data_IF_374481972670
#
_entry.id   IF_374481972670
#
_cell.length_a   1.000
_cell.length_b   1.000
_cell.length_c   1.000
_cell.angle_alpha   90.00
_cell.angle_beta   90.00
_cell.angle_gamma   90.00
#
_symmetry.space_group_name_H-M   'P 1'
#
loop_
_entity.id
_entity.type
_entity.pdbx_description
1 polymer ?
#
# COMPACT_ATOMS: atom_id res chain seq x y z
N UNK A 1 21.01 -16.70 17.89
CA UNK A 1 19.79 -15.56 18.65
C UNK A 1 18.56 -15.56 17.90
N UNK A 2 17.32 -16.02 17.76
CA UNK A 2 16.51 -15.30 16.67
C UNK A 2 16.02 -14.10 16.39
N UNK A 3 16.45 -13.65 15.05
CA UNK A 3 15.78 -12.61 14.32
C UNK A 3 14.93 -12.72 14.61
N UNK A 4 14.42 -11.52 15.19
CA UNK A 4 13.26 -11.03 15.65
C UNK A 4 12.51 -10.94 14.35
N UNK A 5 11.47 -10.89 14.05
CA UNK A 5 10.82 -11.08 13.02
C UNK A 5 10.25 -9.47 12.45
N UNK A 6 10.86 -8.02 12.04
CA UNK A 6 10.65 -7.36 11.19
C UNK A 6 9.11 -7.18 11.44
N UNK A 7 8.49 -6.49 11.38
CA UNK A 7 6.58 -6.01 11.18
C UNK A 7 7.31 -4.93 10.19
N UNK A 8 6.83 -5.13 8.48
CA UNK A 8 6.98 -4.08 7.81
C UNK A 8 5.69 -2.79 8.25
N UNK A 9 5.68 -1.69 8.57
CA UNK A 9 4.80 -0.44 8.69
C UNK A 9 3.89 -0.14 7.60
N UNK A 10 2.67 0.06 8.14
CA UNK A 10 1.63 0.39 6.79
C UNK A 10 2.31 1.15 6.08
N UNK A 11 1.61 1.63 5.19
CA UNK A 11 1.83 2.77 3.98
C UNK A 11 0.49 3.32 3.77
N UNK A 12 -0.84 2.74 4.96
CA UNK A 12 -1.61 3.51 4.83
C UNK A 12 -2.48 3.91 3.47
N UNK A 13 -3.46 4.75 3.20
CA UNK A 13 -3.55 5.44 1.64
C UNK A 13 -2.64 5.61 0.91
N UNK A 14 -1.57 5.62 1.07
CA UNK A 14 -0.49 5.87 0.06
C UNK A 14 0.10 4.29 -0.46
N UNK A 15 -0.29 3.24 -0.05
CA UNK A 15 -0.34 2.09 -0.66
C UNK A 15 -1.52 1.65 -1.21
N UNK A 16 -2.19 2.74 -1.94
CA UNK A 16 -3.33 2.28 -2.69
C UNK A 16 -2.71 2.95 -4.15
N UNK A 17 -1.20 3.04 -4.49
CA UNK A 17 -0.74 3.57 -5.80
C UNK A 17 0.47 2.98 -6.27
N UNK A 18 0.46 2.06 -7.32
CA UNK A 18 1.82 1.67 -7.75
C UNK A 18 2.76 2.61 -7.63
N UNK A 19 2.21 4.50 -8.11
CA UNK A 19 2.99 4.97 -8.54
C UNK A 19 3.12 6.47 -7.90
N UNK A 20 3.39 7.24 -6.78
CA UNK A 20 3.23 8.30 -6.09
C UNK A 20 4.39 9.62 -5.88
N UNK A 21 4.04 10.44 -6.78
CA UNK A 21 4.64 11.38 -6.06
C UNK A 21 4.20 12.57 -5.32
N UNK A 22 4.57 12.48 -4.06
CA UNK A 22 4.15 13.36 -2.92
C UNK A 22 4.86 14.48 -2.09
N UNK A 23 5.56 14.86 -3.22
CA UNK A 23 6.09 16.03 -3.07
C UNK A 23 5.46 17.41 -2.08
N UNK A 24 6.01 18.16 -1.27
CA UNK A 24 5.30 18.95 -0.96
C UNK A 24 4.86 20.47 -1.70
N UNK A 25 3.74 21.51 -0.85
CA UNK A 25 3.27 22.43 -1.57
C UNK A 25 2.91 21.87 -3.11
N UNK A 26 2.13 20.79 -3.49
CA UNK A 26 1.66 20.45 -4.99
C UNK A 26 2.91 20.40 -5.64
N UNK A 27 3.93 20.31 -5.34
CA UNK A 27 5.27 20.07 -6.33
C UNK A 27 5.37 18.45 -6.84
N UNK A 28 4.77 17.68 -6.81
CA UNK A 28 4.06 16.33 -7.07
C UNK A 28 4.44 16.23 -8.74
N UNK A 29 5.26 15.42 -9.18
CA UNK A 29 5.00 15.60 -10.95
C UNK A 29 5.55 13.60 -11.11
N UNK A 30 4.93 12.99 -11.77
CA UNK A 30 4.86 11.63 -12.46
C UNK A 30 4.74 11.71 -13.92
N UNK A 31 6.39 11.35 -14.38
CA UNK A 31 6.24 11.32 -15.73
C UNK A 31 6.17 10.30 -16.34
N UNK A 32 5.59 9.42 -17.75
CA UNK A 32 6.06 8.00 -17.91
C UNK A 32 5.99 7.66 -19.38
N UNK A 33 7.10 7.83 -20.20
CA UNK A 33 7.14 7.59 -21.41
C UNK A 33 7.65 6.33 -21.91
N UNK A 34 6.85 5.54 -22.97
CA UNK A 34 7.64 4.42 -23.79
C UNK A 34 7.14 2.90 -22.57
N UNK A 35 6.30 3.32 -21.05
CA UNK A 35 5.80 2.48 -20.64
C UNK A 35 4.81 1.52 -20.51
N UNK A 36 4.45 0.94 -18.98
CA UNK A 36 3.30 0.52 -18.66
C UNK A 36 3.38 0.96 -17.24
N UNK A 37 2.23 1.21 -16.93
CA UNK A 37 1.65 0.77 -15.30
C UNK A 37 0.31 0.38 -15.23
N UNK A 38 0.68 -1.14 -14.28
CA UNK A 38 -0.50 -1.17 -13.80
C UNK A 38 -0.97 -1.21 -12.27
N UNK A 39 -1.82 -0.29 -12.33
CA UNK A 39 -2.24 0.56 -10.90
C UNK A 39 -2.48 1.57 -10.56
N UNK A 40 -2.68 2.34 -9.93
CA UNK A 40 -3.44 3.60 -9.57
C UNK A 40 -1.83 4.38 -9.51
N UNK A 41 -2.13 5.76 -10.06
CA UNK A 41 -0.80 6.73 -10.26
C UNK A 41 -1.56 7.86 -9.47
N UNK A 42 -0.99 8.53 -8.59
CA UNK A 42 -0.86 9.41 -7.50
C UNK A 42 0.20 10.78 -7.62
N UNK A 43 0.03 11.58 -7.87
CA UNK A 43 0.82 13.16 -7.65
C UNK A 43 0.32 14.43 -6.38
N UNK A 44 0.93 14.49 -5.96
CA UNK A 44 0.51 16.16 -5.13
C UNK A 44 0.30 17.47 -6.02
N UNK A 45 1.04 17.03 -7.25
CA UNK A 45 0.35 18.30 -8.09
C UNK A 45 -0.70 18.01 -8.78
N UNK A 46 -0.98 18.99 -9.65
CA UNK A 46 -2.75 18.80 -10.35
C UNK A 46 -2.03 18.00 -11.59
N UNK A 47 -3.27 17.53 -11.92
CA UNK A 47 -3.42 17.20 -13.46
C UNK A 47 -2.64 17.13 -14.18
N UNK A 48 -2.04 18.22 -14.62
CA UNK A 48 -1.06 18.53 -15.77
C UNK A 48 0.72 17.86 -15.18
N UNK A 49 0.68 17.64 -14.17
CA UNK A 49 2.07 17.28 -13.75
C UNK A 49 2.11 15.86 -13.59
N UNK A 50 1.04 14.88 -13.94
CA UNK A 50 1.03 13.70 -14.36
C UNK A 50 0.95 13.40 -16.01
N UNK A 51 2.49 13.35 -17.10
CA UNK A 51 2.28 13.14 -17.90
C UNK A 51 2.63 11.87 -18.72
N UNK A 52 2.07 11.33 -19.97
CA UNK A 52 1.70 10.19 -20.22
C UNK A 52 2.21 10.23 -21.66
N UNK A 53 3.07 9.56 -22.26
CA UNK A 53 3.67 9.67 -23.53
C UNK A 53 3.78 8.07 -24.14
N UNK A 54 2.88 7.63 -24.79
CA UNK A 54 2.80 5.94 -25.25
C UNK A 54 3.20 5.06 -23.98
N UNK A 55 2.15 5.33 -22.66
CA UNK A 55 2.42 4.70 -21.28
C UNK A 55 0.96 4.31 -20.98
N UNK A 56 0.26 3.62 -21.23
CA UNK A 56 -0.80 2.71 -20.78
C UNK A 56 -0.61 2.92 -19.27
N UNK A 57 -1.73 2.79 -18.38
CA UNK A 57 -2.19 3.35 -17.11
C UNK A 57 -3.40 2.22 -16.66
N UNK A 58 -3.78 1.03 -15.79
CA UNK A 58 -4.58 0.40 -15.83
C UNK A 58 -5.62 1.09 -15.17
N UNK A 59 -5.02 1.39 -13.78
CA UNK A 59 -5.67 2.44 -12.44
C UNK A 59 -6.18 3.91 -12.86
N UNK A 60 -6.68 4.14 -11.62
CA UNK A 60 -6.82 5.46 -11.70
C UNK A 60 -6.16 6.76 -11.88
N UNK A 61 -5.86 7.52 -12.30
CA UNK A 61 -4.98 8.89 -11.94
C UNK A 61 -5.61 10.00 -10.96
N UNK A 62 -4.89 9.68 -9.79
CA UNK A 62 -5.57 11.00 -8.74
C UNK A 62 -4.75 11.81 -8.42
N UNK A 63 -4.81 13.38 -8.86
CA UNK A 63 -3.65 14.50 -8.57
C UNK A 63 -4.71 15.81 -8.93
N UNK A 64 -4.58 16.63 -7.72
CA UNK A 64 -4.31 16.22 -6.86
C UNK A 64 -4.29 15.09 -5.93
N UNK A 65 -3.72 13.88 -5.22
CA UNK A 65 -3.77 13.51 -4.03
C UNK A 65 -4.75 14.32 -2.91
N UNK A 66 -5.20 13.57 -1.88
CA UNK A 66 -5.54 13.96 -0.61
C UNK A 66 -4.47 14.34 0.02
N UNK A 67 -4.38 15.70 1.09
CA UNK A 67 -3.81 15.31 2.15
C UNK A 67 -3.20 13.99 3.31
N UNK A 68 -4.23 13.66 3.32
CA UNK A 68 -4.49 12.58 3.99
C UNK A 68 -3.10 11.12 3.24
N UNK A 69 -3.21 11.06 1.98
CA UNK A 69 -2.79 10.10 1.37
C UNK A 69 -0.88 10.65 1.59
N UNK A 70 -0.32 12.23 1.47
CA UNK A 70 0.77 12.79 1.58
C UNK A 70 0.86 12.36 3.39
N UNK A 71 0.41 12.72 4.12
CA UNK A 71 0.70 12.19 5.62
C UNK A 71 1.08 11.01 5.58
N UNK A 72 0.37 9.65 4.85
CA UNK A 72 0.43 8.36 5.28
C UNK A 72 1.54 8.21 4.25
N UNK A 73 2.07 8.40 3.50
CA UNK A 73 3.07 8.15 3.01
C UNK A 73 4.47 8.48 4.09
N UNK A 74 4.44 9.99 4.29
CA UNK A 74 5.35 10.41 5.08
C UNK A 74 5.44 9.77 6.43
N UNK A 75 4.49 9.38 7.14
CA UNK A 75 4.35 8.73 8.72
C UNK A 75 4.87 7.40 7.98
N UNK A 76 4.42 6.78 6.69
CA UNK A 76 5.00 5.51 6.60
C UNK A 76 6.76 5.83 6.68
N UNK A 77 7.29 6.53 5.61
CA UNK A 77 8.94 6.63 5.45
C UNK A 77 9.49 7.05 6.38
N UNK A 78 8.84 7.56 7.94
CA UNK A 78 9.41 7.73 9.15
C UNK A 78 9.31 6.56 9.88
N UNK A 79 8.21 5.76 9.79
CA UNK A 79 8.53 4.75 10.08
C UNK A 79 9.34 3.67 10.26
N UNK A 80 9.69 3.37 8.83
CA UNK A 80 10.65 2.65 8.22
C UNK A 80 12.42 3.26 8.80
N UNK A 81 12.04 4.32 8.83
CA UNK A 81 13.54 4.97 8.98
C UNK A 81 14.29 4.95 10.23
N UNK A 82 12.82 4.63 11.08
CA UNK A 82 13.06 4.61 12.56
C UNK A 82 13.55 2.77 13.00
N UNK A 83 13.16 2.16 12.00
CA UNK A 83 13.42 0.69 12.15
C UNK A 83 15.34 0.02 12.26
N UNK A 84 15.32 -0.56 13.49
CA UNK A 84 16.75 -0.92 13.82
C UNK A 84 17.33 -1.86 12.67
N UNK A 85 18.96 -1.31 12.43
CA UNK A 85 19.18 -2.11 11.32
C UNK A 85 19.36 -3.51 11.89
N UNK A 86 19.34 -4.68 11.36
CA UNK A 86 19.59 -5.94 11.50
C UNK A 86 21.25 -6.59 10.87
N UNK A 87 21.01 -6.21 9.33
CA UNK A 87 22.41 -6.81 9.39
C UNK A 87 23.16 -5.38 8.16
N UNK A 88 24.12 -5.06 8.15
CA UNK A 88 25.13 -3.94 7.32
C UNK A 88 25.48 -4.99 6.31
N UNK A 89 24.92 -4.28 4.95
CA UNK A 89 25.31 -5.18 3.83
C UNK A 89 26.66 -4.14 3.29
N UNK A 90 27.38 -4.31 2.22
CA UNK A 90 28.30 -3.38 1.44
C UNK A 90 28.50 -4.27 0.19
N UNK A 91 28.73 -3.45 -0.88
CA UNK A 91 28.60 -3.70 -2.24
C UNK A 91 27.78 -3.95 -3.28
N UNK A 92 27.58 -4.86 -4.36
CA UNK A 92 26.67 -4.44 -5.00
C UNK A 92 25.51 -5.27 -4.86
N UNK A 93 25.35 -6.95 -4.03
CA UNK A 93 24.63 -7.81 -4.05
C UNK A 93 24.44 -8.76 -5.17
N UNK A 94 25.41 -8.60 -6.11
CA UNK A 94 25.47 -9.27 -7.45
C UNK A 94 25.61 -11.01 -6.48
N UNK A 95 25.03 -12.51 -6.54
CA UNK A 95 24.79 -13.17 -6.03
C UNK A 95 24.59 -13.27 -4.79
N UNK A 96 24.34 -12.89 -3.97
CA UNK A 96 23.96 -12.69 -2.59
C UNK A 96 22.52 -13.20 -2.92
N UNK A 97 21.93 -14.24 -1.85
CA UNK A 97 21.32 -15.05 -1.37
C UNK A 97 20.82 -14.67 -0.01
N UNK A 98 19.59 -13.89 0.74
CA UNK A 98 18.87 -12.96 1.49
C UNK A 98 17.42 -13.90 2.01
N UNK A 99 17.49 -14.12 3.28
CA UNK A 99 16.45 -14.94 3.87
C UNK A 99 15.70 -13.28 4.41
N UNK A 100 14.53 -13.31 4.64
CA UNK A 100 13.70 -12.22 5.58
C UNK A 100 14.33 -11.72 6.93
N UNK A 101 14.52 -10.34 6.78
CA UNK A 101 15.02 -9.31 7.38
C UNK A 101 15.20 -7.85 7.39
N UNK A 102 15.83 -7.31 8.19
CA UNK A 102 15.94 -5.86 7.95
C UNK A 102 18.11 -5.66 7.48
N UNK A 103 18.32 -5.10 6.01
CA UNK A 103 19.30 -4.85 5.59
C UNK A 103 19.59 -3.77 5.80
N UNK A 104 20.57 -3.04 5.54
CA UNK A 104 21.14 -1.57 5.25
C UNK A 104 22.22 -1.34 5.32
N UNK A 105 21.95 -0.20 4.70
CA UNK A 105 23.68 0.16 3.85
C UNK A 105 23.42 2.08 4.56
N UNK A 106 24.78 2.18 5.22
CA UNK A 106 24.62 3.12 5.48
C UNK A 106 24.83 4.55 4.65
N UNK A 107 25.67 3.93 3.59
CA UNK A 107 25.98 5.21 2.71
C UNK A 107 25.21 4.67 1.64
N UNK A 108 24.95 5.50 0.25
CA UNK A 108 24.69 5.01 -1.01
C UNK A 108 24.53 3.57 -1.43
N UNK A 109 23.63 2.94 -2.24
CA UNK A 109 24.31 1.48 -2.41
C UNK A 109 24.26 1.76 -4.09
N UNK A 110 25.27 1.19 -4.93
CA UNK A 110 25.42 0.97 -6.14
C UNK A 110 25.01 -0.75 -6.12
N UNK A 111 23.95 -1.14 -7.00
CA UNK A 111 23.51 -2.44 -7.02
C UNK A 111 23.40 -2.71 -8.40
N UNK A 112 24.27 -4.12 -8.98
CA UNK A 112 24.35 -5.10 -9.97
C UNK A 112 24.14 -6.50 -9.85
N UNK A 113 23.75 -7.05 -10.75
CA UNK A 113 23.83 -8.31 -10.96
C UNK A 113 22.26 -8.84 -10.38
N UNK A 114 22.66 -10.09 -9.61
CA UNK A 114 21.55 -10.93 -9.66
C UNK A 114 20.93 -11.20 -7.86
N UNK A 115 20.39 -10.47 -7.26
CA UNK A 115 20.28 -10.77 -5.53
C UNK A 115 18.88 -11.48 -5.43
N UNK A 116 18.82 -12.58 -5.01
CA UNK A 116 17.94 -13.80 -4.43
C UNK A 116 17.82 -13.50 -2.83
N UNK A 117 16.12 -13.91 -2.99
CA UNK A 117 15.24 -13.42 -1.78
C UNK A 117 14.22 -14.90 -1.45
N UNK A 118 15.03 -14.99 -0.39
CA UNK A 118 14.36 -17.17 0.26
C UNK A 118 13.75 -17.10 1.12
N UNK A 119 12.56 -17.30 1.14
CA UNK A 119 11.79 -17.36 1.99
C UNK A 119 10.25 -16.30 2.08
N UNK A 120 9.36 -16.65 2.89
CA UNK A 120 8.40 -16.04 2.68
C UNK A 120 8.14 -14.45 3.61
N UNK A 121 8.98 -14.23 4.63
CA UNK A 121 8.68 -12.86 5.49
C UNK A 121 9.14 -11.52 4.60
N UNK A 122 9.03 -10.68 5.38
CA UNK A 122 9.41 -9.24 5.05
C UNK A 122 11.08 -8.79 4.70
N UNK A 123 11.30 -8.54 3.93
CA UNK A 123 12.75 -8.01 3.51
C UNK A 123 12.75 -6.96 3.37
N UNK A 124 13.40 -6.03 4.19
CA UNK A 124 13.52 -4.28 4.63
C UNK A 124 14.73 -3.96 3.89
N UNK A 125 15.35 -3.44 2.98
CA UNK A 125 16.38 -2.64 2.82
C UNK A 125 16.36 -1.40 3.04
N UNK A 126 17.10 -0.76 4.25
CA UNK A 126 17.57 0.74 4.25
C UNK A 126 18.44 1.03 3.49
N UNK A 127 18.96 2.27 2.54
CA UNK A 127 19.78 3.00 2.09
C UNK A 127 20.02 4.57 2.41
N UNK A 128 20.93 4.43 2.89
CA UNK A 128 21.65 6.09 3.76
C UNK A 128 21.00 6.08 5.10
N UNK A 129 21.51 5.18 5.82
CA UNK A 129 20.96 5.17 7.07
C UNK A 129 21.83 5.94 8.01
N UNK A 130 22.92 6.69 7.49
CA UNK A 130 23.65 7.38 7.81
C UNK A 130 23.32 8.90 7.87
N UNK A 131 22.00 8.92 7.32
CA UNK A 131 21.21 10.36 7.01
C UNK A 131 21.78 10.69 5.33
N UNK A 132 22.32 10.28 4.32
CA UNK A 132 22.10 10.54 3.01
C UNK A 132 23.11 9.11 2.20
N UNK A 133 21.99 8.90 1.62
CA UNK A 133 22.30 7.91 0.29
C UNK A 133 21.53 7.41 -0.81
N UNK A 134 21.27 7.50 -1.79
CA UNK A 134 21.00 7.05 -2.82
C UNK A 134 20.90 5.67 -3.41
N UNK A 135 20.00 4.93 -3.62
CA UNK A 135 19.87 3.90 -4.37
C UNK A 135 20.09 3.76 -6.03
N UNK A 136 21.97 3.46 -6.43
CA UNK A 136 21.57 3.08 -8.03
C UNK A 136 21.32 1.53 -8.56
N UNK A 137 20.63 0.80 -8.75
CA UNK A 137 20.52 -0.08 -9.92
C UNK A 137 20.64 -0.09 -11.21
N UNK A 138 21.90 -1.05 -11.69
CA UNK A 138 22.39 -0.77 -13.22
C UNK A 138 22.28 -2.54 -13.83
N UNK A 139 21.85 -2.92 -14.09
CA UNK A 139 21.77 -4.93 -14.65
C UNK A 139 21.69 -5.11 -13.29
N UNK A 140 20.27 -4.57 -12.36
CA UNK A 140 20.39 -5.68 -10.88
C UNK A 140 18.75 -6.07 -11.12
N UNK A 141 19.00 -7.28 -10.70
CA UNK A 141 18.10 -8.45 -11.01
C UNK A 141 17.86 -8.32 -9.47
N UNK A 142 16.32 -8.75 -8.71
CA UNK A 142 16.05 -9.03 -8.21
C UNK A 142 14.79 -10.74 -8.29
N UNK A 143 15.59 -11.61 -7.36
CA UNK A 143 14.82 -12.81 -7.72
C UNK A 143 13.78 -13.24 -6.77
N UNK A 144 12.42 -14.14 -6.57
CA UNK A 144 11.94 -14.51 -5.46
C UNK A 144 12.29 -15.64 -5.82
N UNK A 145 12.89 -16.79 -4.19
CA UNK A 145 12.55 -17.99 -4.22
C UNK A 145 12.21 -18.40 -3.19
N UNK A 146 11.81 -19.67 -3.21
CA UNK A 146 10.59 -20.02 -2.27
C UNK A 146 9.27 -19.75 -2.14
N UNK A 147 8.03 -18.70 -2.67
CA UNK A 147 7.12 -18.58 -2.72
C UNK A 147 7.12 -17.51 -1.82
N UNK A 148 8.05 -16.46 -1.73
CA UNK A 148 8.42 -14.83 -1.57
C UNK A 148 6.66 -14.21 -2.34
N UNK A 149 6.42 -13.34 -1.80
CA UNK A 149 5.45 -12.57 -1.95
C UNK A 149 6.36 -11.04 -1.93
N UNK A 150 6.62 -10.35 -3.30
CA UNK A 150 7.37 -9.39 -4.16
C UNK A 150 6.32 -8.06 -3.27
N UNK A 151 5.50 -8.09 -3.04
CA UNK A 151 5.10 -7.08 -2.39
C UNK A 151 5.46 -6.88 -0.37
N UNK A 152 6.10 -8.69 0.20
CA UNK A 152 6.58 -8.19 1.25
C UNK A 152 8.38 -7.45 1.55
N UNK A 153 8.62 -6.47 0.18
CA UNK A 153 9.89 -6.23 0.20
C UNK A 153 9.90 -4.95 0.05
N UNK A 154 10.57 -4.10 0.68
CA UNK A 154 10.44 -3.16 0.73
C UNK A 154 11.97 -1.91 0.87
N UNK A 155 11.79 -1.22 0.34
CA UNK A 155 13.33 -0.47 0.21
C UNK A 155 13.03 1.26 0.29
N UNK A 156 13.75 1.28 1.61
CA UNK A 156 13.59 2.60 2.10
C UNK A 156 14.79 3.46 1.61
N UNK A 157 15.20 4.58 1.10
CA UNK A 157 16.43 4.86 0.57
C UNK A 157 15.87 6.63 1.08
N UNK A 158 16.92 6.65 1.63
CA UNK A 158 16.99 8.25 2.18
C UNK A 158 16.87 9.54 1.09
N UNK A 159 17.53 9.17 0.24
CA UNK A 159 17.81 10.09 -1.32
C UNK A 159 17.34 9.89 -2.36
N UNK A 160 17.62 9.59 -3.70
CA UNK A 160 16.83 9.44 -4.66
C UNK A 160 17.15 7.83 -5.36
N UNK A 161 16.33 7.34 -6.01
CA UNK A 161 16.30 6.08 -6.24
C UNK A 161 16.22 5.91 -7.77
N UNK A 162 17.57 5.14 -8.18
CA UNK A 162 17.85 5.42 -10.06
C UNK A 162 17.99 3.84 -10.35
N UNK A 163 16.82 3.22 -11.29
CA UNK A 163 17.22 1.83 -11.44
C UNK A 163 17.35 2.29 -13.00
N UNK A 164 18.31 1.20 -13.87
CA UNK A 164 18.11 1.37 -15.42
C UNK A 164 18.32 -0.15 -15.75
N UNK A 165 18.01 -0.38 -16.69
CA UNK A 165 17.81 -2.14 -17.42
C UNK A 165 17.88 -2.55 -16.32
N UNK A 166 16.98 -2.64 -15.24
CA UNK A 166 17.18 -4.04 -14.03
C UNK A 166 15.80 -4.27 -13.97
N UNK A 167 15.55 -5.80 -13.32
CA UNK A 167 14.55 -6.30 -12.69
C UNK A 167 14.14 -6.35 -11.41
N UNK A 168 13.89 -5.32 -10.92
CA UNK A 168 13.24 -4.86 -9.47
C UNK A 168 12.17 -5.71 -8.84
N UNK A 169 12.78 -5.93 -7.89
CA UNK A 169 11.02 -6.35 -6.96
C UNK A 169 11.34 -5.33 -5.79
N UNK A 170 9.96 -4.80 -5.60
CA UNK A 170 9.82 -4.36 -3.74
C UNK A 170 9.53 -3.21 -4.24
N UNK A 171 8.31 -1.96 -2.92
CA UNK A 171 8.11 -1.08 -3.05
C UNK A 171 9.00 -0.18 -2.48
N UNK A 172 9.59 1.21 -3.36
CA UNK A 172 10.72 1.65 -2.71
C UNK A 172 10.19 3.09 -2.45
N UNK A 173 10.29 3.81 -1.38
CA UNK A 173 9.72 4.45 0.04
C UNK A 173 11.19 5.69 -0.74
N UNK A 174 11.29 6.77 -1.45
CA UNK A 174 12.30 7.40 -1.78
C UNK A 174 12.38 8.83 -0.63
N UNK A 175 13.60 9.20 -0.12
CA UNK A 175 13.24 10.37 0.20
C UNK A 175 13.47 11.75 -0.97
N UNK A 176 13.97 11.52 -2.15
CA UNK A 176 13.73 12.07 -3.08
C UNK A 176 13.22 11.63 -4.55
N UNK A 177 13.76 12.00 -5.72
CA UNK A 177 13.35 11.42 -7.16
C UNK A 177 13.01 9.48 -6.89
N UNK A 178 12.31 9.05 -7.64
CA UNK A 178 12.73 7.25 -8.40
C UNK A 178 13.10 7.57 -10.17
N UNK A 179 13.63 7.66 -10.78
CA UNK A 179 14.27 6.96 -11.82
C UNK A 179 13.86 5.89 -12.26
N UNK A 180 13.02 5.37 -13.15
CA UNK A 180 13.11 4.32 -14.17
C UNK A 180 13.30 4.11 -14.87
N UNK A 181 14.13 3.04 -15.17
CA UNK A 181 14.53 3.40 -17.05
C UNK A 181 14.88 2.06 -17.94
N UNK A 182 13.83 1.43 -18.41
CA UNK A 182 14.33 0.37 -18.95
C UNK A 182 13.83 -0.59 -17.95
N UNK A 183 13.12 -2.46 -18.48
CA UNK A 183 13.08 -3.59 -17.62
C UNK A 183 11.90 -3.65 -16.67
N UNK A 184 11.82 -4.16 -15.44
CA UNK A 184 10.40 -4.80 -15.30
C UNK A 184 10.39 -3.88 -13.63
N UNK A 185 9.51 -3.55 -12.99
CA UNK A 185 9.37 -3.41 -11.37
C UNK A 185 8.16 -3.65 -10.79
N UNK A 186 8.08 -4.61 -9.56
CA UNK A 186 7.04 -5.04 -9.08
C UNK A 186 7.36 -4.71 -8.02
N UNK A 187 6.06 -3.39 -7.71
CA UNK A 187 6.37 -3.11 -6.30
C UNK A 187 5.09 -1.62 -6.23
N UNK A 188 5.49 -0.77 -5.18
CA UNK A 188 5.51 0.62 -5.65
C UNK A 188 6.24 1.07 -5.72
N UNK A 189 6.17 2.30 -6.18
CA UNK A 189 7.10 3.78 -6.53
C UNK A 189 6.60 4.95 -6.20
N UNK A 190 7.18 4.86 -4.78
CA UNK A 190 6.83 5.87 -3.92
C UNK A 190 7.65 7.02 -3.18
N UNK A 191 7.45 8.41 -3.81
CA UNK A 191 8.66 9.37 -3.38
C UNK A 191 8.39 10.34 -3.28
N UNK A 192 9.11 11.43 -2.16
CA UNK A 192 8.83 12.57 -1.70
C UNK A 192 9.39 13.65 -3.05
N UNK A 193 9.74 13.28 -4.01
CA UNK A 193 9.78 14.05 -5.06
C UNK A 193 8.97 13.73 -6.80
N UNK A 194 9.43 13.57 -7.68
CA UNK A 194 9.11 13.14 -8.89
C UNK A 194 9.47 11.89 -9.12
N UNK A 195 8.54 11.28 -9.77
CA UNK A 195 8.92 9.80 -10.72
C UNK A 195 8.93 9.93 -11.89
N UNK A 196 9.66 9.19 -12.20
CA UNK A 196 10.42 9.08 -13.82
C UNK A 196 10.34 8.10 -14.20
N UNK A 197 9.34 7.25 -15.07
CA UNK A 197 9.53 6.17 -15.95
C UNK A 197 9.82 6.19 -17.12
N UNK A 198 10.73 5.82 -17.71
CA UNK A 198 11.00 5.47 -19.20
C UNK A 198 11.43 4.22 -19.52
N UNK A 199 10.06 3.20 -20.61
CA UNK A 199 10.35 2.02 -21.27
C UNK A 199 10.41 1.03 -19.95
N UNK A 200 9.73 1.37 -18.71
CA UNK A 200 9.86 -0.04 -17.72
C UNK A 200 8.36 0.05 -17.63
N UNK A 201 8.13 -1.49 -17.72
CA UNK A 201 6.82 -2.13 -17.08
C UNK A 201 6.46 -2.12 -15.52
N UNK A 202 5.80 -1.35 -14.77
CA UNK A 202 5.61 -0.99 -13.69
C UNK A 202 4.18 -1.78 -13.19
N UNK A 203 4.48 -2.77 -12.37
CA UNK A 203 3.68 -3.26 -11.85
C UNK A 203 3.29 -3.65 -9.85
N UNK A 204 2.20 -2.38 -9.92
CA UNK A 204 2.17 -2.05 -8.46
C UNK A 204 1.31 -3.20 -7.66
N UNK A 205 2.12 -2.96 -6.23
CA UNK A 205 1.37 -4.11 -5.36
C UNK A 205 -0.26 -4.19 -5.53
N UNK A 206 -0.88 -4.98 -5.56
CA UNK A 206 -2.28 -5.23 -4.97
C UNK A 206 -2.55 -4.31 -3.36
N UNK A 207 -3.77 -3.06 -3.87
CA UNK A 207 -3.97 -2.45 -2.54
C UNK A 207 -4.45 -3.66 -1.58
N UNK A 208 -3.03 -4.01 -0.30
CA UNK A 208 -3.91 -3.99 0.70
C UNK A 208 -4.86 -3.26 1.50
N UNK A 209 -5.98 -3.78 1.59
CA UNK A 209 -6.74 -3.32 2.52
C UNK A 209 -6.45 -3.08 3.43
N UNK A 210 -5.61 -2.40 3.76
CA UNK A 210 -5.68 -2.05 5.25
C UNK A 210 -7.00 -2.22 5.45
N UNK A 211 -7.12 -2.48 7.28
CA UNK A 211 -8.30 -2.24 7.89
C UNK A 211 -7.89 -0.55 8.12
N UNK A 212 -8.39 -0.07 7.27
CA UNK A 212 -8.43 1.45 7.67
C UNK A 212 -9.43 1.68 8.53
N UNK A 213 -9.56 2.39 9.15
CA UNK A 213 -10.49 2.73 10.01
C UNK A 213 -11.37 3.93 9.30
N UNK A 214 -12.60 3.04 8.45
CA UNK A 214 -13.26 3.92 7.74
C UNK A 214 -13.65 2.87 6.51
N UNK A 215 -13.22 1.25 6.32
CA UNK A 215 -14.46 0.17 6.11
C UNK A 215 -15.50 0.75 7.02
N UNK A 216 -16.45 1.47 6.59
CA UNK A 216 -17.57 0.73 7.11
C UNK A 216 -17.84 -0.81 6.62
N UNK A 217 -17.75 -1.78 7.40
CA UNK A 217 -18.40 -2.90 7.27
C UNK A 217 -19.89 -3.10 7.08
N UNK A 218 -19.99 -2.62 5.72
CA UNK A 218 -21.33 -2.29 4.95
C UNK A 218 -22.32 -3.53 5.39
N UNK A 219 -22.59 -3.81 7.02
CA UNK A 219 -23.11 -5.01 7.23
C UNK A 219 -24.34 -5.02 6.70
N UNK A 220 -24.64 -6.51 5.90
CA UNK A 220 -25.87 -6.22 5.04
C UNK A 220 -27.08 -6.15 5.73
N UNK A 221 -27.99 -5.39 4.95
CA UNK A 221 -29.22 -4.51 5.91
C UNK A 221 -30.42 -5.32 6.12
N UNK A 222 -29.91 -6.48 5.63
CA UNK A 222 -31.01 -7.79 5.71
C UNK A 222 -31.08 -7.85 7.29
N UNK A 223 -32.36 -8.54 7.56
CA UNK A 223 -32.95 -9.13 8.69
C UNK A 223 -31.98 -10.15 8.84
N UNK A 224 -31.28 -11.18 10.11
CA UNK A 224 -30.66 -11.86 10.24
C UNK A 224 -29.05 -11.91 10.19
N UNK A 225 -28.25 -10.86 10.50
CA UNK A 225 -27.24 -10.73 11.08
C UNK A 225 -26.59 -11.47 12.72
N UNK A 226 -27.65 -11.58 13.39
CA UNK A 226 -27.00 -12.47 14.78
C UNK A 226 -25.72 -11.99 15.21
N UNK A 227 -25.03 -12.39 16.22
CA UNK A 227 -24.30 -12.04 16.51
C UNK A 227 -22.77 -11.73 16.20
N UNK A 228 -22.74 -11.67 15.01
CA UNK A 228 -21.72 -10.95 13.75
C UNK A 228 -21.39 -9.67 14.15
N UNK A 229 -21.60 -8.69 14.89
CA UNK A 229 -20.90 -7.98 15.65
C UNK A 229 -21.32 -6.64 14.46
N UNK A 230 -21.91 -6.86 13.60
CA UNK A 230 -22.25 -5.93 12.59
C UNK A 230 -24.01 -5.21 13.02
N UNK A 231 -24.31 -4.63 13.40
CA UNK A 231 -25.74 -4.00 13.41
C UNK A 231 -26.57 -3.94 12.16
N UNK A 232 -27.82 -4.78 12.29
CA UNK A 232 -28.58 -5.07 11.17
C UNK A 232 -29.43 -4.08 10.99
N UNK A 233 -29.52 -3.57 9.34
CA UNK A 233 -30.49 -2.78 8.73
C UNK A 233 -30.92 -1.97 9.30
N UNK A 234 -31.23 -1.11 10.43
CA UNK A 234 -31.80 0.11 10.62
C UNK A 234 -30.84 0.54 11.88
N UNK A 235 -29.51 0.80 11.41
CA UNK A 235 -28.80 1.12 12.31
C UNK A 235 -29.21 3.02 13.00
N UNK A 236 -30.07 3.64 12.58
CA UNK A 236 -30.74 4.89 12.86
C UNK A 236 -31.32 4.30 13.88
N UNK A 237 -31.79 3.38 14.05
CA UNK A 237 -32.97 3.28 15.43
C UNK A 237 -32.24 3.10 16.81
N UNK A 238 -32.25 4.20 17.05
CA UNK A 238 -31.37 4.35 18.69
C UNK A 238 -32.04 3.16 19.54
N UNK A 239 -32.45 2.21 19.11
CA UNK A 239 -33.16 1.21 20.22
C UNK A 239 -32.30 -0.25 20.19
N UNK A 240 -32.34 -0.73 19.07
CA UNK A 240 -31.84 -2.09 18.94
C UNK A 240 -31.97 -2.48 17.53
N UNK A 241 -30.99 -3.34 17.01
CA UNK A 241 -30.97 -3.98 16.10
C UNK A 241 -32.63 -5.13 15.90
N UNK A 242 -33.08 -5.05 14.74
CA UNK A 242 -34.16 -5.67 14.35
C UNK A 242 -34.09 -6.98 14.94
N UNK A 243 -33.58 -7.54 15.88
CA UNK A 243 -33.44 -9.10 16.00
C UNK A 243 -33.29 -8.84 17.51
N UNK A 244 -32.85 -7.83 18.00
CA UNK A 244 -32.75 -7.42 19.67
C UNK A 244 -33.98 -7.69 20.49
N UNK A 245 -34.58 -6.88 19.79
CA UNK A 245 -36.46 -6.81 21.18
C UNK A 245 -36.86 -8.12 20.73
N UNK A 246 -36.49 -9.29 20.93
CA UNK A 246 -37.47 -10.13 21.28
C UNK A 246 -37.78 -11.06 19.88
N UNK A 247 -36.83 -10.95 18.98
CA UNK A 247 -36.60 -11.34 17.46
C UNK A 247 -35.64 -12.79 17.97
N UNK A 248 -35.59 -13.76 17.08
CA UNK A 248 -34.53 -14.73 17.23
C UNK A 248 -33.72 -14.11 16.11
N UNK A 249 -31.85 -14.79 15.84
CA UNK A 249 -31.14 -14.59 15.68
C UNK A 249 -31.23 -14.99 14.08
N UNK A 250 -31.20 -14.17 13.09
CA UNK A 250 -31.79 -15.43 12.00
C UNK A 250 -32.92 -15.37 11.79
N UNK A 251 -34.29 -14.82 12.05
CA UNK A 251 -35.40 -15.16 11.49
C UNK A 251 -35.57 -13.41 10.70
N UNK A 252 -36.00 -13.73 9.17
CA UNK A 252 -36.07 -13.15 8.30
C UNK A 252 -37.44 -12.37 8.35
N UNK A 253 -38.53 -12.45 9.32
CA UNK A 253 -39.89 -12.40 9.20
C UNK A 253 -39.75 -11.36 10.13
N UNK A 254 -39.10 -11.40 10.98
CA UNK A 254 -39.10 -10.23 12.28
C UNK A 254 -38.36 -9.14 12.57
N UNK A 255 -39.27 -8.20 12.26
CA UNK A 255 -38.37 -6.62 12.83
C UNK A 255 -37.98 -6.32 14.50
N UNK A 256 -37.04 -6.88 14.68
CA UNK A 256 -36.81 -6.03 16.12
C UNK A 256 -37.21 -5.39 16.50
N UNK A 257 -37.80 -4.96 17.63
CA UNK A 257 -38.38 -4.01 17.87
C UNK A 257 -39.88 -3.41 17.55
N UNK A 258 -40.00 -3.72 16.72
CA UNK A 258 -41.52 -3.62 15.87
C UNK A 258 -42.43 -3.93 16.69
N UNK A 259 -42.89 -4.83 17.77
CA UNK A 259 -43.68 -5.62 17.47
C UNK A 259 -44.88 -5.04 18.69
N UNK A 260 -45.21 -4.57 18.46
CA UNK A 260 -46.71 -3.57 18.58
C UNK A 260 -47.38 -3.27 17.66
N UNK A 261 -47.80 -4.43 16.81
CA UNK A 261 -49.48 -4.54 16.20
C UNK A 261 -50.44 -4.40 17.36
N UNK A 262 -50.81 -2.82 17.50
CA UNK A 262 -52.07 -2.55 17.91
C UNK A 262 -53.28 -3.60 17.66
N UNK A 263 -53.27 -3.97 18.16
CA UNK A 263 -54.66 -4.78 18.09
C UNK A 263 -55.92 -4.18 18.09
N UNK A 264 -56.14 -3.56 17.02
CA UNK A 264 -57.84 -2.53 17.01
C UNK A 264 -58.74 -3.38 17.60
N UNK A 265 -58.93 -3.35 18.66
CA UNK A 265 -60.16 -4.37 19.07
C UNK A 265 -61.31 -3.42 18.19
N UNK A 266 -62.39 -3.88 17.52
CA UNK A 266 -63.04 -3.35 17.03
C UNK A 266 -64.39 -3.71 17.96
N UNK A 267 -64.69 -1.98 18.86
CA UNK A 267 -66.08 -2.64 19.31
C UNK A 267 -67.09 -2.82 18.53
N UNK A 268 -67.82 -3.80 18.56
CA UNK A 268 -68.86 -4.36 18.21
C UNK A 268 -70.18 -3.24 18.97
N UNK A 269 -70.60 -2.18 18.75
CA UNK A 269 -71.78 -1.30 19.01
C UNK A 269 -73.25 -2.15 18.54
N UNK A 270 -74.17 -2.49 19.22
CA UNK A 270 -75.35 -2.50 19.04
C UNK A 270 -76.04 -1.69 18.04
#
# INVERSE_FOLDING_TARGET
MAALAATAPSLGTAGNFAVLSAAPLHGGAVTCTDGTITGNVGSSGLRASVVQTSCPITGSIVAPVSAKVVADFNSAYAAYAAIPCGTFLTGTLAGATLAPGVYCFTAAATLTGTLTLTGSGPWIFKIGTGGTGALTGTNFNVVMAGGGNPCNVTWWVAQAATLTDSNFIGTILAGAAITLTRGTFHGDALAKAAVTITGTAVTGCPATKGHGEGDEVHCNQGVGNGPEGCDPGNSNNHNTSNDELGGTPGDPGRQGGNGTHHATTASKRK
#
